data_IF_657050749747
#
_entry.id   IF_657050749747
#
_cell.length_a   1.000
_cell.length_b   1.000
_cell.length_c   1.000
_cell.angle_alpha   90.00
_cell.angle_beta   90.00
_cell.angle_gamma   90.00
#
_symmetry.space_group_name_H-M   'P 1'
#
loop_
_entity.id
_entity.type
_entity.pdbx_description
1 polymer ?
#
# COMPACT_ATOMS: atom_id res chain seq x y z
N UNK A 1 9.37 10.75 6.53
CA UNK A 1 8.93 9.55 6.23
C UNK A 1 7.96 9.77 4.71
N UNK A 2 6.74 10.62 4.60
CA UNK A 2 6.36 10.83 3.64
C UNK A 2 6.86 10.96 2.46
N UNK A 3 7.88 12.27 2.62
CA UNK A 3 8.83 12.47 1.32
C UNK A 3 9.57 11.18 0.90
N UNK A 4 10.25 10.49 1.92
CA UNK A 4 10.96 8.91 1.15
C UNK A 4 9.59 8.35 1.04
N UNK A 5 8.36 8.17 0.87
CA UNK A 5 7.73 7.38 0.52
C UNK A 5 7.24 7.44 -0.96
N UNK A 6 7.29 8.87 -1.24
CA UNK A 6 6.59 9.74 -2.38
C UNK A 6 7.40 9.34 -3.37
N UNK A 7 9.07 9.34 -2.87
CA UNK A 7 10.38 9.34 -4.05
C UNK A 7 10.26 8.32 -4.31
N UNK A 8 10.16 7.59 -3.31
CA UNK A 8 10.40 5.72 -3.94
C UNK A 8 9.23 4.90 -4.12
N UNK A 9 7.84 5.10 -4.52
CA UNK A 9 7.11 4.26 -4.36
C UNK A 9 6.63 3.43 -5.25
N UNK A 10 7.94 4.09 -6.42
CA UNK A 10 7.70 3.35 -7.90
C UNK A 10 9.02 3.25 -8.38
N UNK A 11 9.94 3.26 -7.15
CA UNK A 11 11.68 2.82 -7.43
C UNK A 11 12.56 2.38 -6.07
N UNK A 12 11.48 1.34 -5.33
CA UNK A 12 11.81 0.30 -4.43
C UNK A 12 13.23 -0.21 -4.70
N UNK A 13 13.02 -0.85 -5.79
CA UNK A 13 15.02 -1.14 -5.71
C UNK A 13 16.00 0.27 -5.61
N UNK A 14 15.71 1.39 -5.99
CA UNK A 14 17.15 2.29 -5.63
C UNK A 14 16.62 2.40 -4.49
N UNK A 15 15.70 2.64 -3.34
CA UNK A 15 15.82 3.01 -2.06
C UNK A 15 16.20 1.88 -1.16
N UNK A 16 16.66 0.44 -1.68
CA UNK A 16 17.43 -0.82 -1.22
C UNK A 16 18.63 -0.59 -1.28
N UNK A 17 19.28 -0.25 -2.76
CA UNK A 17 20.48 -0.35 -3.25
C UNK A 17 20.64 -1.77 -3.98
N UNK A 18 21.58 -1.95 -4.65
CA UNK A 18 21.63 -3.13 -5.72
C UNK A 18 21.81 -4.65 -5.01
N UNK A 19 22.54 -4.49 -3.53
CA UNK A 19 22.56 -6.35 -3.64
C UNK A 19 20.75 -6.51 -2.58
N UNK A 20 20.73 -5.14 -2.01
CA UNK A 20 19.32 -6.00 -0.94
C UNK A 20 18.44 -5.78 -2.08
N UNK A 21 18.27 -5.02 -3.01
CA UNK A 21 17.34 -5.00 -4.79
C UNK A 21 17.12 -7.03 -5.28
N UNK A 22 18.20 -7.32 -5.08
CA UNK A 22 18.29 -8.66 -5.97
C UNK A 22 18.07 -9.65 -5.01
N UNK A 23 18.27 -9.70 -3.80
CA UNK A 23 17.44 -10.00 -2.70
C UNK A 23 16.05 -10.45 -2.25
N UNK A 24 15.46 -9.01 -2.54
CA UNK A 24 13.93 -8.36 -2.53
C UNK A 24 13.25 -9.15 -3.98
N UNK A 25 13.92 -8.79 -5.20
CA UNK A 25 13.43 -9.03 -6.34
C UNK A 25 12.85 -10.89 -6.13
N UNK A 26 13.99 -11.63 -5.85
CA UNK A 26 14.24 -13.49 -5.93
C UNK A 26 13.03 -13.61 -4.54
N UNK A 27 12.93 -12.65 -3.27
CA UNK A 27 11.84 -13.37 -2.26
C UNK A 27 10.79 -13.29 -2.90
N UNK A 28 10.63 -12.12 -3.78
CA UNK A 28 9.21 -11.47 -3.93
C UNK A 28 8.45 -12.74 -5.10
N UNK A 29 9.76 -13.05 -5.95
CA UNK A 29 9.11 -14.24 -6.94
C UNK A 29 8.60 -15.49 -6.42
N UNK A 30 9.25 -16.04 -5.32
CA UNK A 30 9.17 -17.32 -4.51
C UNK A 30 7.56 -16.97 -4.28
N UNK A 31 7.62 -15.51 -3.47
CA UNK A 31 6.45 -15.78 -2.40
C UNK A 31 4.91 -15.60 -3.58
N UNK A 32 5.24 -14.86 -4.94
CA UNK A 32 4.72 -14.99 -5.84
C UNK A 32 3.82 -16.21 -6.43
N UNK A 33 5.04 -17.09 -6.35
CA UNK A 33 5.05 -18.70 -6.55
C UNK A 33 4.31 -19.38 -5.39
N UNK A 34 4.49 -19.68 -4.63
CA UNK A 34 3.69 -20.07 -3.53
C UNK A 34 2.53 -19.56 -3.36
N UNK A 35 1.98 -18.45 -3.40
CA UNK A 35 0.99 -17.66 -3.13
C UNK A 35 -0.02 -17.96 -4.73
N UNK A 36 0.52 -18.52 -5.57
CA UNK A 36 -0.92 -18.51 -6.78
C UNK A 36 -0.81 -16.95 -7.28
N UNK A 37 0.03 -16.18 -7.36
CA UNK A 37 -0.20 -14.93 -7.80
C UNK A 37 -1.34 -14.10 -6.96
N UNK A 38 -1.31 -14.45 -6.00
CA UNK A 38 -2.11 -13.88 -4.98
C UNK A 38 -2.19 -12.17 -5.24
N UNK A 39 -1.20 -11.58 -4.75
CA UNK A 39 -1.04 -10.17 -5.41
C UNK A 39 -0.99 -9.61 -6.23
N UNK A 40 -0.27 -10.25 -7.39
CA UNK A 40 -0.41 -9.92 -8.65
C UNK A 40 -2.08 -9.68 -9.01
N UNK A 41 -2.72 -10.84 -8.34
CA UNK A 41 -4.33 -10.80 -8.90
C UNK A 41 -4.76 -9.26 -7.86
N UNK A 42 -4.84 -9.55 -6.77
CA UNK A 42 -5.02 -8.06 -5.50
C UNK A 42 -4.69 -6.76 -6.56
N UNK A 43 -3.10 -6.98 -7.30
CA UNK A 43 -3.04 -5.34 -7.41
C UNK A 43 -3.75 -5.14 -8.91
N UNK A 44 -4.03 -6.20 -9.95
CA UNK A 44 -5.31 -6.06 -11.24
C UNK A 44 -6.62 -5.01 -10.55
N UNK A 45 -7.38 -5.66 -9.64
CA UNK A 45 -8.16 -4.86 -8.75
C UNK A 45 -7.69 -3.46 -8.56
N UNK A 46 -6.76 -3.17 -7.31
CA UNK A 46 -6.13 -1.86 -7.41
C UNK A 46 -5.83 -1.01 -8.24
N UNK A 47 -5.17 -1.71 -9.16
CA UNK A 47 -4.84 -0.71 -10.81
C UNK A 47 -6.35 -0.15 -11.80
N UNK A 48 -7.09 -1.14 -11.64
CA UNK A 48 -8.48 -0.85 -12.08
C UNK A 48 -9.22 0.52 -11.30
N UNK A 49 -9.12 -0.06 -10.08
CA UNK A 49 -9.79 1.15 -8.99
C UNK A 49 -9.09 2.60 -9.47
N UNK A 50 -7.58 2.62 -8.92
CA UNK A 50 -6.90 3.75 -9.72
C UNK A 50 -6.70 4.85 -11.32
N UNK A 51 -7.74 3.70 -12.02
CA UNK A 51 -8.00 4.30 -13.47
C UNK A 51 -9.14 4.90 -13.30
N UNK A 52 -10.13 5.07 -12.43
CA UNK A 52 -11.29 5.36 -12.34
C UNK A 52 -11.24 6.66 -11.96
N UNK A 53 -11.75 8.02 -12.36
CA UNK A 53 -11.70 9.06 -11.52
C UNK A 53 -12.46 9.32 -10.43
N UNK A 54 -14.16 8.66 -10.28
CA UNK A 54 -14.81 8.43 -8.75
C UNK A 54 -14.35 7.71 -7.81
N UNK A 55 -13.20 6.60 -8.15
CA UNK A 55 -12.91 5.58 -7.16
C UNK A 55 -11.21 6.11 -6.62
N UNK A 56 -11.49 5.62 -5.46
CA UNK A 56 -10.23 6.30 -4.21
C UNK A 56 -10.22 4.80 -3.35
N UNK A 57 -8.60 4.14 -3.63
CA UNK A 57 -8.04 3.52 -3.07
C UNK A 57 -7.60 3.70 -1.24
N UNK A 58 -7.90 2.97 -0.38
CA UNK A 58 -7.65 3.41 1.07
C UNK A 58 -6.86 2.09 1.26
N UNK A 59 -6.58 2.30 2.42
CA UNK A 59 -5.56 1.22 3.64
C UNK A 59 -5.93 1.40 4.74
N UNK A 60 -6.32 0.42 5.15
CA UNK A 60 -6.64 0.81 6.84
C UNK A 60 -5.39 -0.69 7.39
N UNK A 61 -4.80 -0.76 8.49
CA UNK A 61 -4.27 -1.65 8.51
C UNK A 61 -3.65 -1.61 10.04
N UNK A 62 -4.00 -2.56 10.90
CA UNK A 62 -3.15 -2.67 12.75
C UNK A 62 -2.01 -2.45 12.60
N UNK A 63 -0.93 -2.65 11.65
CA UNK A 63 0.22 -2.46 11.82
C UNK A 63 0.68 -1.03 12.22
N UNK A 64 2.20 -0.31 12.78
CA UNK A 64 2.44 0.74 12.93
C UNK A 64 2.69 1.49 11.70
N UNK A 65 2.56 2.77 11.48
CA UNK A 65 2.71 4.04 10.29
C UNK A 65 3.95 3.38 9.86
N UNK A 66 5.67 3.37 10.44
CA UNK A 66 6.54 2.99 9.52
C UNK A 66 6.53 1.72 9.04
N UNK A 67 6.20 0.43 9.95
CA UNK A 67 6.84 -1.05 9.30
C UNK A 67 5.23 -1.06 8.06
N UNK A 68 4.34 -0.63 8.33
CA UNK A 68 3.20 0.13 7.24
C UNK A 68 3.43 0.13 5.83
N UNK A 69 4.05 1.30 6.00
CA UNK A 69 4.51 1.86 4.87
C UNK A 69 5.71 1.15 4.42
N UNK A 70 6.76 0.67 5.37
CA UNK A 70 7.77 -0.40 4.59
C UNK A 70 6.88 -1.77 4.11
N UNK A 71 5.90 -2.23 4.44
CA UNK A 71 5.33 -3.11 4.06
C UNK A 71 4.81 -2.85 2.07
N UNK A 72 3.72 -2.21 2.07
CA UNK A 72 3.30 -1.00 1.02
C UNK A 72 4.27 -0.73 0.12
N UNK A 73 5.45 -0.32 0.66
CA UNK A 73 6.40 -0.50 -0.68
C UNK A 73 7.34 -1.77 -0.68
N UNK A 74 7.67 -2.65 0.30
CA UNK A 74 8.35 -3.40 -0.20
C UNK A 74 7.36 -4.64 -1.01
N UNK A 75 5.77 -4.56 -1.11
CA UNK A 75 4.87 -5.17 -1.81
C UNK A 75 4.80 -4.44 -3.32
N UNK A 76 5.50 -3.43 -3.39
CA UNK A 76 5.20 -2.56 -4.29
C UNK A 76 3.65 -2.16 -5.24
N UNK A 77 2.86 -2.01 -3.83
CA UNK A 77 1.85 -1.19 -3.48
C UNK A 77 2.06 0.12 -3.88
N UNK A 78 3.07 1.16 -3.73
CA UNK A 78 3.13 2.41 -3.34
C UNK A 78 2.25 3.11 -4.47
N UNK A 79 2.24 2.74 -5.66
CA UNK A 79 1.96 3.00 -6.62
C UNK A 79 0.37 3.11 -6.57
N UNK A 80 -0.50 2.74 -6.02
CA UNK A 80 -2.12 2.34 -5.63
C UNK A 80 -2.45 2.78 -4.43
N UNK A 81 -1.48 3.12 -3.54
CA UNK A 81 -1.91 3.43 -2.28
C UNK A 81 -1.06 5.05 -1.78
N UNK A 82 -1.54 6.24 -2.20
CA UNK A 82 -1.10 7.50 -1.69
C UNK A 82 -0.92 7.42 -0.36
N UNK A 83 0.13 8.37 0.05
CA UNK A 83 0.74 7.91 1.91
C UNK A 83 -0.59 8.62 2.44
N UNK A 84 -1.05 9.68 2.47
CA UNK A 84 -2.48 9.96 3.03
C UNK A 84 -3.49 8.83 3.23
N UNK A 85 -3.39 8.49 1.97
CA UNK A 85 -4.73 6.81 2.03
C UNK A 85 -4.26 6.02 2.94
N UNK A 86 -3.58 5.88 3.67
CA UNK A 86 -3.18 4.63 4.58
C UNK A 86 -3.19 4.99 6.05
N UNK A 87 -4.22 4.48 6.82
CA UNK A 87 -4.60 4.51 7.84
C UNK A 87 -4.41 3.20 9.06
N UNK A 88 -3.58 3.81 10.30
CA UNK A 88 -3.46 2.39 11.36
C UNK A 88 -4.24 2.38 11.98
N UNK A 89 -4.74 1.37 12.57
CA UNK A 89 -5.72 1.50 13.55
C UNK A 89 -4.77 0.99 14.73
N UNK A 90 -3.85 1.13 14.91
CA UNK A 90 -2.87 0.14 16.09
C UNK A 90 -3.17 0.69 17.38
N UNK A 91 -4.33 2.21 17.07
CA UNK A 91 -4.04 2.66 18.39
C UNK A 91 -5.51 3.10 18.81
N UNK A 92 -6.01 3.15 17.54
CA UNK A 92 -7.49 3.75 17.47
C UNK A 92 -8.68 2.61 17.15
N UNK A 93 -8.44 1.66 17.08
CA UNK A 93 -9.13 1.10 15.98
C UNK A 93 -9.23 1.06 14.73
N UNK A 94 -10.11 -0.01 14.03
CA UNK A 94 -10.62 0.28 12.86
C UNK A 94 -11.70 1.10 12.61
N UNK A 95 -12.77 1.17 13.56
CA UNK A 95 -14.11 1.82 13.45
C UNK A 95 -13.60 3.56 13.55
N UNK A 96 -12.84 3.35 14.46
CA UNK A 96 -12.12 5.33 14.42
C UNK A 96 -11.65 5.65 12.78
N UNK A 97 -11.16 4.28 12.70
CA UNK A 97 -9.94 4.79 11.19
C UNK A 97 -11.31 4.79 9.96
N UNK A 98 -12.81 4.06 10.05
CA UNK A 98 -13.68 4.56 9.38
C UNK A 98 -14.59 5.52 8.92
N UNK A 99 -14.79 6.11 10.72
CA UNK A 99 -15.19 7.22 10.81
C UNK A 99 -14.28 8.33 9.88
N UNK A 100 -12.70 8.50 10.14
CA UNK A 100 -11.97 9.92 9.69
C UNK A 100 -12.04 9.51 8.49
N UNK A 101 -12.21 8.37 7.79
CA UNK A 101 -12.77 8.21 6.02
C UNK A 101 -13.53 8.88 5.54
N UNK A 102 -14.42 8.65 6.29
CA UNK A 102 -16.54 8.94 6.25
C UNK A 102 -16.36 10.32 6.12
N UNK A 103 -15.22 10.93 7.13
CA UNK A 103 -15.58 12.38 7.66
C UNK A 103 -14.60 13.14 6.46
N UNK A 104 -13.60 12.78 6.08
CA UNK A 104 -12.60 13.37 4.62
C UNK A 104 -13.23 12.80 3.56
N UNK A 105 -14.00 11.63 2.74
CA UNK A 105 -14.40 11.67 1.64
C UNK A 105 -16.00 11.96 1.95
N UNK A 106 -16.30 12.12 2.98
CA UNK A 106 -17.94 12.22 2.68
C UNK A 106 -18.74 10.61 3.07
N UNK A 107 -20.20 11.02 3.66
CA UNK A 107 -21.02 9.91 3.99
C UNK A 107 -22.03 9.67 2.72
N UNK A 108 -21.90 10.25 1.80
CA UNK A 108 -22.91 9.72 0.61
C UNK A 108 -21.97 8.90 -0.72
N UNK A 109 -20.46 8.17 -0.35
CA UNK A 109 -19.69 7.84 -1.31
C UNK A 109 -20.34 6.58 -1.05
N UNK A 110 -20.45 5.95 -2.59
CA UNK A 110 -20.49 4.12 -2.36
C UNK A 110 -20.03 3.52 -3.61
#
# INVERSE_FOLDING_TARGET
VKELYNTYKNNVGGLLGPAKRDAWLQLRAEIEALTESWLTNALKSLSIISTRSNCVNVLVTTTQLVPALAKVLLYSLGGVFPSENIYTATKIGKESCFERIMQRFGRKVV
#
